data_IF_153234782849
#
_entry.id   IF_153234782849
#
_cell.length_a   1.000
_cell.length_b   1.000
_cell.length_c   1.000
_cell.angle_alpha   90.00
_cell.angle_beta   90.00
_cell.angle_gamma   90.00
#
_symmetry.space_group_name_H-M   'P 1'
#
loop_
_entity.id
_entity.type
_entity.pdbx_description
1 polymer ?
#
# COMPACT_ATOMS: atom_id res chain seq x y z
N UNK A 1 20.75 -26.10 37.33
CA UNK A 1 20.91 -26.26 35.23
C UNK A 1 20.08 -24.75 35.41
N UNK A 2 20.81 -23.74 34.13
CA UNK A 2 19.91 -22.90 34.14
C UNK A 2 19.36 -22.98 32.65
N UNK A 3 17.77 -22.70 32.74
CA UNK A 3 17.17 -23.01 31.92
C UNK A 3 17.01 -20.82 30.79
N UNK A 4 18.07 -21.02 30.00
CA UNK A 4 18.34 -20.17 29.02
C UNK A 4 17.17 -19.65 28.08
N UNK A 5 16.57 -20.62 28.13
CA UNK A 5 15.03 -20.71 26.50
C UNK A 5 13.89 -19.04 26.79
N UNK A 6 14.43 -18.94 27.80
CA UNK A 6 13.25 -17.40 27.97
C UNK A 6 14.60 -15.86 27.58
N UNK A 7 15.72 -16.83 27.29
CA UNK A 7 16.87 -15.60 27.33
C UNK A 7 17.07 -15.42 25.71
N UNK A 8 16.94 -16.92 25.67
CA UNK A 8 17.18 -17.40 23.55
C UNK A 8 15.67 -17.01 23.22
N UNK A 9 14.62 -16.95 23.39
CA UNK A 9 13.25 -16.33 23.20
C UNK A 9 12.74 -15.43 23.08
N UNK A 10 13.51 -14.45 23.55
CA UNK A 10 13.46 -12.89 23.82
C UNK A 10 14.54 -12.56 22.80
N UNK A 11 15.81 -12.90 22.60
CA UNK A 11 16.57 -12.65 21.64
C UNK A 11 16.10 -12.79 20.12
N UNK A 12 15.67 -13.92 19.92
CA UNK A 12 14.73 -14.55 18.53
C UNK A 12 13.80 -13.58 18.55
N UNK A 13 12.82 -13.23 18.83
CA UNK A 13 11.63 -11.92 19.26
C UNK A 13 12.00 -10.83 18.77
N UNK A 14 13.20 -10.46 19.08
CA UNK A 14 13.75 -9.08 18.57
C UNK A 14 14.80 -9.42 17.31
N UNK A 15 14.96 -10.29 17.04
CA UNK A 15 16.14 -10.41 15.93
C UNK A 15 15.06 -10.75 14.83
N UNK A 16 13.52 -11.07 14.99
CA UNK A 16 12.30 -11.47 14.11
C UNK A 16 11.44 -9.68 13.77
N UNK A 17 11.74 -9.48 14.96
CA UNK A 17 10.79 -7.87 14.89
C UNK A 17 11.65 -7.22 14.54
N UNK A 18 13.40 -6.76 14.36
CA UNK A 18 14.02 -5.56 14.25
C UNK A 18 14.58 -5.45 13.04
N UNK A 19 14.90 -6.98 12.67
CA UNK A 19 16.15 -7.17 11.70
C UNK A 19 15.61 -8.68 10.84
N UNK A 20 14.81 -9.21 10.71
CA UNK A 20 14.17 -9.93 9.41
C UNK A 20 13.13 -9.51 8.83
N UNK A 21 11.91 -9.11 9.94
CA UNK A 21 10.74 -8.33 9.13
C UNK A 21 10.68 -7.04 8.20
N UNK A 22 11.83 -6.36 9.02
CA UNK A 22 12.04 -4.91 8.03
C UNK A 22 12.98 -5.01 6.76
N UNK A 23 13.99 -6.74 7.07
CA UNK A 23 14.59 -6.67 5.43
C UNK A 23 13.85 -7.39 4.28
N UNK A 24 12.80 -8.15 5.25
CA UNK A 24 11.97 -8.93 4.19
C UNK A 24 11.49 -8.07 2.79
N UNK A 25 11.52 -6.68 2.20
CA UNK A 25 10.51 -5.77 1.54
C UNK A 25 12.03 -5.21 1.39
N UNK A 26 12.69 -4.97 0.30
CA UNK A 26 13.29 -3.79 0.07
C UNK A 26 12.77 -2.31 -0.01
N UNK A 27 13.41 -1.25 -0.31
CA UNK A 27 12.92 -0.23 -0.63
C UNK A 27 11.88 -0.28 -1.58
N UNK A 28 10.70 0.68 -1.96
CA UNK A 28 9.75 0.48 -2.53
C UNK A 28 10.67 1.80 -3.62
N UNK A 29 10.02 1.85 -4.79
CA UNK A 29 10.41 2.36 -5.76
C UNK A 29 9.43 3.65 -5.93
N UNK A 30 9.75 4.95 -6.31
CA UNK A 30 8.91 6.27 -6.14
C UNK A 30 7.85 5.62 -7.48
N UNK A 31 6.14 6.03 -7.74
CA UNK A 31 5.15 5.51 -8.83
C UNK A 31 4.85 7.26 -8.57
N UNK A 32 4.47 7.06 -9.89
CA UNK A 32 3.27 8.15 -10.05
C UNK A 32 2.08 7.75 -10.47
N UNK A 33 1.34 8.32 -9.72
CA UNK A 33 -0.44 7.95 -10.05
C UNK A 33 -1.00 8.97 -9.93
N UNK A 34 -2.00 8.66 -11.29
CA UNK A 34 -2.95 9.11 -11.96
C UNK A 34 -3.83 9.07 -11.97
N UNK A 35 -5.03 10.02 -11.05
CA UNK A 35 -6.47 9.42 -11.25
C UNK A 35 -7.71 10.09 -12.52
N UNK A 36 -8.87 9.35 -12.54
CA UNK A 36 -9.97 10.01 -13.09
C UNK A 36 -11.10 9.91 -12.75
N UNK A 37 -11.81 10.37 -12.32
CA UNK A 37 -13.01 10.25 -11.31
C UNK A 37 -14.28 10.26 -12.35
N UNK A 38 -14.77 9.35 -12.72
CA UNK A 38 -16.16 8.96 -13.47
C UNK A 38 -17.27 9.56 -12.75
N UNK A 39 -18.06 10.81 -13.46
CA UNK A 39 -19.26 11.11 -13.51
C UNK A 39 -20.41 10.24 -13.65
N UNK A 40 -20.71 9.85 -11.97
CA UNK A 40 -22.40 8.65 -12.10
C UNK A 40 -21.60 7.41 -12.30
N UNK A 41 -22.71 6.68 -13.39
CA UNK A 41 -22.02 4.82 -13.06
C UNK A 41 -21.00 4.72 -13.64
N UNK A 42 -20.44 3.48 -13.62
CA UNK A 42 -19.02 3.04 -13.90
C UNK A 42 -18.63 3.25 -15.40
N UNK A 43 -17.74 3.06 -16.09
CA UNK A 43 -17.92 2.62 -17.56
C UNK A 43 -16.76 1.89 -17.63
N UNK A 44 -16.74 1.20 -18.57
CA UNK A 44 -16.07 0.71 -19.56
C UNK A 44 -14.44 0.74 -19.67
N UNK A 45 -13.58 -0.15 -19.64
CA UNK A 45 -12.21 0.28 -19.82
C UNK A 45 -11.92 0.97 -21.24
N UNK A 46 -12.77 0.93 -22.42
CA UNK A 46 -12.23 1.54 -23.09
C UNK A 46 -12.80 2.85 -23.44
N UNK A 47 -13.80 3.25 -22.13
CA UNK A 47 -13.75 4.71 -22.11
C UNK A 47 -13.14 5.45 -21.29
N UNK A 48 -12.66 4.63 -20.11
CA UNK A 48 -11.61 5.26 -18.91
C UNK A 48 -10.37 5.28 -19.37
N UNK A 49 -9.45 4.24 -20.40
CA UNK A 49 -8.01 4.62 -20.72
C UNK A 49 -7.48 5.73 -21.76
N UNK A 50 -8.99 6.22 -22.09
CA UNK A 50 -9.03 7.45 -23.42
C UNK A 50 -9.17 9.00 -22.31
N UNK A 51 -9.41 8.58 -20.87
CA UNK A 51 -9.86 10.16 -19.95
C UNK A 51 -8.61 10.72 -20.22
N UNK A 52 -8.64 11.88 -19.34
CA UNK A 52 -7.04 12.55 -19.05
C UNK A 52 -7.66 12.51 -17.49
N UNK A 53 -6.46 11.17 -16.90
CA UNK A 53 -5.39 11.10 -16.09
C UNK A 53 -5.27 12.33 -15.23
N UNK A 54 -5.42 12.71 -13.99
CA UNK A 54 -4.65 13.94 -13.05
C UNK A 54 -3.98 13.55 -12.11
N UNK A 55 -2.74 14.01 -11.49
CA UNK A 55 -2.02 13.68 -10.19
C UNK A 55 -2.45 13.24 -9.11
N UNK A 56 -2.69 12.42 -8.50
CA UNK A 56 -3.19 11.76 -7.39
C UNK A 56 -1.81 11.43 -5.94
N UNK A 57 -2.35 12.06 -5.31
CA UNK A 57 -1.53 11.99 -3.86
C UNK A 57 -1.67 10.81 -2.85
N UNK A 58 -1.63 10.24 -1.64
CA UNK A 58 -1.49 9.77 -0.79
C UNK A 58 -2.30 10.75 0.52
N UNK A 59 -3.62 10.24 0.46
CA UNK A 59 -4.05 11.16 1.44
C UNK A 59 -5.33 12.12 0.48
N UNK A 60 -5.35 11.89 -0.41
CA UNK A 60 -6.41 12.56 -1.25
C UNK A 60 -7.87 12.04 -1.31
N UNK A 61 -8.77 13.24 -0.74
CA UNK A 61 -10.29 12.56 -1.08
C UNK A 61 -10.33 11.97 -2.34
N UNK A 62 -10.81 10.96 -1.88
CA UNK A 62 -12.05 9.67 -3.11
C UNK A 62 -13.22 10.73 -3.46
N UNK A 63 -13.98 10.51 -4.09
CA UNK A 63 -15.03 10.83 -4.50
C UNK A 63 -16.56 10.50 -3.69
N UNK A 64 -17.67 10.68 -4.17
CA UNK A 64 -19.33 10.22 -3.55
C UNK A 64 -19.22 8.46 -3.14
N UNK A 65 -19.58 8.37 -2.25
CA UNK A 65 -20.10 6.85 -1.88
C UNK A 65 -20.81 6.33 -3.52
N UNK A 66 -19.85 5.32 -3.37
CA UNK A 66 -20.45 4.53 -4.79
C UNK A 66 -19.69 4.81 -6.02
N UNK A 67 -19.26 6.34 -5.97
CA UNK A 67 -18.82 6.31 -7.12
C UNK A 67 -17.47 5.74 -7.77
N UNK A 68 -17.07 5.87 -8.88
CA UNK A 68 -16.24 5.15 -9.50
C UNK A 68 -14.71 6.00 -9.78
N UNK A 69 -13.82 5.84 -9.05
CA UNK A 69 -12.34 7.00 -9.83
C UNK A 69 -11.57 5.30 -10.57
N UNK A 70 -10.97 5.74 -11.43
CA UNK A 70 -9.77 4.76 -12.49
C UNK A 70 -8.43 5.52 -11.91
#
# INVERSE_FOLDING_TARGET
MHDDRVLLERRLERFVRERLRPALYGPGQPVDVERWDVSGEPVTIYRAVVQEFRPAQAGDAWGAPWSTTW
#
